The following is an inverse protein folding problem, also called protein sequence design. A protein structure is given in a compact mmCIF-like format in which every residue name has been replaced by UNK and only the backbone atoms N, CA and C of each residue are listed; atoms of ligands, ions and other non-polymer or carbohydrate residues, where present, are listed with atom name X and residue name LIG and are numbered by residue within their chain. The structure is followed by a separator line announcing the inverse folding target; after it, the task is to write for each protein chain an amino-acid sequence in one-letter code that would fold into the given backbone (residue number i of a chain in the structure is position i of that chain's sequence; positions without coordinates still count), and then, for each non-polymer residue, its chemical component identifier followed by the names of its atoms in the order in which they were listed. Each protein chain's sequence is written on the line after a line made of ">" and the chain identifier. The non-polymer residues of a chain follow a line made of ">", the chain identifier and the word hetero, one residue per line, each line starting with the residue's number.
data_IF_479134046126
#
_entry.id   IF_479134046126
#
_cell.length_a   1.000
_cell.length_b   1.000
_cell.length_c   1.000
_cell.angle_alpha   90.00
_cell.angle_beta   90.00
_cell.angle_gamma   90.00
#
_symmetry.space_group_name_H-M   'P 1'
#
loop_
_entity.id
_entity.type
_entity.pdbx_description
1 polymer ?
#
# COMPACT_ATOMS: atom_id res chain seq x y z
N UNK A 1 23.40 -7.49 17.37
CA UNK A 1 22.28 -8.00 16.35
C UNK A 1 22.00 -6.63 15.53
N UNK A 2 22.48 -6.66 14.25
CA UNK A 2 22.17 -5.42 13.45
C UNK A 2 20.46 -5.10 12.77
N UNK A 3 20.73 -4.22 13.31
CA UNK A 3 18.79 -3.49 12.97
C UNK A 3 18.77 -2.48 11.46
N UNK A 4 18.42 -3.57 10.89
CA UNK A 4 17.83 -2.46 9.40
C UNK A 4 16.67 -1.32 9.60
N UNK A 5 17.67 -0.11 10.13
CA UNK A 5 16.01 0.92 9.96
C UNK A 5 16.21 1.61 8.86
N UNK A 6 14.90 1.41 8.13
CA UNK A 6 14.37 2.37 7.08
C UNK A 6 14.67 3.74 7.20
N UNK A 7 15.16 4.31 6.83
CA UNK A 7 15.83 5.95 6.46
C UNK A 7 14.71 7.03 5.50
N UNK A 8 13.41 7.20 6.02
CA UNK A 8 12.46 7.66 5.30
C UNK A 8 12.74 9.06 5.15
N UNK A 9 12.04 9.72 4.17
CA UNK A 9 12.39 10.98 4.39
C UNK A 9 10.99 12.06 3.79
N UNK A 10 9.82 11.00 3.64
CA UNK A 10 8.50 11.70 3.83
C UNK A 10 7.92 10.34 4.11
N UNK A 11 6.81 10.34 5.03
CA UNK A 11 5.88 9.54 5.16
C UNK A 11 5.94 8.71 4.54
N UNK A 12 5.72 6.63 4.36
CA UNK A 12 5.25 5.84 4.07
C UNK A 12 3.57 5.44 3.88
N UNK A 13 3.27 5.26 2.49
CA UNK A 13 1.83 4.84 2.93
C UNK A 13 1.99 3.82 2.31
N UNK A 14 1.21 2.63 3.01
CA UNK A 14 0.92 1.49 2.96
C UNK A 14 -0.52 1.50 2.85
N UNK A 15 -0.84 0.93 1.53
CA UNK A 15 -2.55 0.97 1.22
C UNK A 15 -2.52 -0.91 0.47
N UNK A 16 -4.01 -1.27 1.00
CA UNK A 16 -4.18 -2.29 0.00
C UNK A 16 -5.84 -2.19 -0.65
N UNK A 17 -5.68 -2.81 -1.51
CA UNK A 17 -7.09 -2.44 -2.39
C UNK A 17 -7.69 -3.78 -3.01
N UNK A 18 -8.98 -4.04 -2.38
CA UNK A 18 -10.22 -4.50 -3.12
C UNK A 18 -10.63 -4.11 -4.22
N UNK A 19 -10.74 -5.57 -4.96
CA UNK A 19 -11.39 -5.67 -6.70
C UNK A 19 -12.39 -6.10 -7.25
N UNK A 20 -13.11 -6.05 -8.02
CA UNK A 20 -13.94 -6.84 -8.40
C UNK A 20 -13.64 -7.79 -9.07
N UNK A 21 -12.22 -8.03 -9.24
CA UNK A 21 -11.80 -9.18 -9.78
C UNK A 21 -9.78 -8.76 -10.15
N UNK A 22 -9.56 -9.98 -10.92
CA UNK A 22 -7.78 -9.89 -11.12
C UNK A 22 -7.00 -9.42 -12.52
N UNK A 23 -8.74 -8.72 -13.19
CA UNK A 23 -7.77 -8.06 -14.48
C UNK A 23 -7.50 -6.78 -14.36
N UNK A 24 -6.26 -6.40 -14.72
CA UNK A 24 -5.93 -5.14 -14.24
C UNK A 24 -6.41 -4.24 -15.84
N UNK A 25 -7.00 -4.71 -16.44
CA UNK A 25 -7.23 -3.41 -17.50
C UNK A 25 -8.70 -3.66 -17.36
N UNK A 26 -9.61 -4.75 -16.70
CA UNK A 26 -11.06 -4.50 -16.63
C UNK A 26 -11.83 -4.87 -15.69
N UNK A 27 -11.18 -4.98 -14.55
CA UNK A 27 -11.67 -4.65 -13.48
C UNK A 27 -11.20 -3.47 -12.41
N UNK A 28 -12.21 -3.45 -11.47
CA UNK A 28 -12.49 -2.05 -10.94
C UNK A 28 -11.76 -1.83 -9.42
N UNK A 29 -11.30 -0.95 -8.61
CA UNK A 29 -11.11 -0.65 -7.07
C UNK A 29 -12.65 -0.33 -6.81
N UNK A 30 -13.07 -1.44 -5.76
CA UNK A 30 -14.06 -1.29 -4.93
C UNK A 30 -13.76 -0.49 -4.14
N UNK A 31 -12.48 -0.91 -3.04
CA UNK A 31 -12.46 -0.60 -1.68
C UNK A 31 -10.53 -0.03 -1.60
N UNK A 32 -10.34 1.03 -1.34
CA UNK A 32 -8.92 1.57 -0.74
C UNK A 32 -8.78 2.00 1.00
N UNK A 33 -8.10 0.69 1.13
CA UNK A 33 -7.68 1.11 3.22
C UNK A 33 -5.85 2.00 2.64
N UNK A 34 -5.75 3.07 3.48
CA UNK A 34 -4.75 4.01 3.45
C UNK A 34 -4.27 3.35 5.26
N UNK A 35 -3.02 3.33 5.24
CA UNK A 35 -1.71 3.17 6.77
C UNK A 35 -0.80 3.86 6.36
N UNK A 36 -0.68 5.06 7.11
CA UNK A 36 0.31 6.17 7.27
C UNK A 36 1.33 5.63 8.58
N UNK A 37 2.83 5.38 7.88
CA UNK A 37 3.62 5.37 9.08
C UNK A 37 4.84 6.40 8.60
N UNK A 38 4.88 7.33 9.52
CA UNK A 38 5.58 8.98 10.08
C UNK A 38 6.88 8.40 9.85
#
# INVERSE_FOLDING_TARGET
>A
MLTHQLKLRKPLAVFDLETTGINMIKDRIVEISIAKAN
#
